data_IF_434518108257
#
_entry.id   IF_434518108257
#
_cell.length_a   1.000
_cell.length_b   1.000
_cell.length_c   1.000
_cell.angle_alpha   90.00
_cell.angle_beta   90.00
_cell.angle_gamma   90.00
#
_symmetry.space_group_name_H-M   'P 1'
#
loop_
_entity.id
_entity.type
_entity.pdbx_description
1 polymer ?
#
# COMPACT_ATOMS: atom_id res chain seq x y z
N UNK A 1 40.08 -32.38 -2.70
CA UNK A 1 38.95 -32.35 -2.88
C UNK A 1 37.95 -31.78 -1.63
N UNK A 2 38.39 -32.16 -0.28
CA UNK A 2 37.61 -32.31 0.63
C UNK A 2 37.42 -30.11 0.65
N UNK A 3 39.12 -29.61 0.60
CA UNK A 3 38.64 -28.08 0.59
C UNK A 3 38.16 -26.78 -0.15
N UNK A 4 37.70 -27.99 -1.47
CA UNK A 4 36.60 -27.68 -2.85
C UNK A 4 35.46 -27.16 -2.33
N UNK A 5 34.80 -28.34 -1.23
CA UNK A 5 33.27 -28.63 -1.23
C UNK A 5 33.17 -27.63 0.15
N UNK A 6 34.42 -27.35 0.98
CA UNK A 6 34.06 -26.21 1.82
C UNK A 6 33.42 -25.05 1.66
N UNK A 7 34.51 -24.73 0.38
CA UNK A 7 34.07 -23.23 -0.14
C UNK A 7 32.87 -23.15 -0.75
N UNK A 8 32.66 -24.19 -0.99
CA UNK A 8 30.78 -24.02 -2.06
C UNK A 8 29.74 -24.55 -1.35
N UNK A 9 30.18 -24.96 -0.04
CA UNK A 9 29.43 -25.04 1.13
C UNK A 9 29.11 -23.56 1.47
N UNK A 10 29.93 -23.08 1.55
CA UNK A 10 30.70 -21.69 2.40
C UNK A 10 29.31 -20.38 1.64
N UNK A 11 29.68 -20.27 0.15
CA UNK A 11 29.47 -19.83 -0.80
C UNK A 11 28.07 -19.87 -0.84
N UNK A 12 27.23 -20.88 -0.73
CA UNK A 12 26.04 -21.37 -0.85
C UNK A 12 25.26 -21.02 0.71
N UNK A 13 25.77 -21.16 1.65
CA UNK A 13 25.44 -20.43 3.14
C UNK A 13 25.05 -19.07 2.86
N UNK A 14 26.60 -18.86 2.35
CA UNK A 14 26.40 -16.80 2.16
C UNK A 14 25.23 -16.11 1.04
N UNK A 15 25.03 -16.74 0.02
CA UNK A 15 24.07 -16.84 -1.09
C UNK A 15 22.78 -16.77 0.19
N UNK A 16 22.66 -17.71 0.54
CA UNK A 16 20.97 -17.79 0.97
C UNK A 16 21.01 -16.98 2.38
N UNK A 17 22.24 -16.50 3.15
CA UNK A 17 22.11 -15.49 3.62
C UNK A 17 21.17 -14.11 3.41
N UNK A 18 21.92 -13.27 1.98
CA UNK A 18 21.86 -12.47 1.33
C UNK A 18 20.02 -12.81 0.93
N UNK A 19 19.93 -13.30 0.11
CA UNK A 19 18.33 -13.89 0.11
C UNK A 19 17.35 -13.55 0.55
N UNK A 20 17.64 -13.32 2.21
CA UNK A 20 17.33 -13.61 3.56
C UNK A 20 16.75 -12.36 4.04
N UNK A 21 17.69 -11.21 3.06
CA UNK A 21 17.75 -9.96 3.65
C UNK A 21 16.30 -9.24 2.48
N UNK A 22 15.12 -9.82 3.52
CA UNK A 22 13.83 -9.13 3.12
C UNK A 22 14.20 -7.56 1.96
N UNK A 23 13.18 -7.61 1.22
CA UNK A 23 12.48 -6.51 0.65
C UNK A 23 12.04 -5.72 1.79
N UNK A 24 12.85 -4.54 2.66
CA UNK A 24 12.50 -3.83 3.35
C UNK A 24 10.75 -2.50 2.48
N UNK A 25 10.04 -3.25 2.52
CA UNK A 25 9.10 -2.90 2.08
C UNK A 25 8.87 -1.24 2.37
N UNK A 26 9.03 0.02 1.66
CA UNK A 26 8.91 0.91 1.88
C UNK A 26 7.51 1.48 1.98
N UNK A 27 7.24 1.10 2.90
CA UNK A 27 6.06 1.71 3.86
C UNK A 27 5.73 3.16 3.67
N UNK A 28 4.90 3.53 2.67
CA UNK A 28 4.24 4.87 3.12
C UNK A 28 4.60 5.52 4.14
N UNK A 29 4.57 6.65 4.38
CA UNK A 29 4.31 7.11 5.72
C UNK A 29 3.17 8.02 5.74
N UNK A 30 2.50 7.47 6.98
CA UNK A 30 0.69 7.57 7.10
C UNK A 30 0.76 9.30 6.67
N UNK A 31 1.00 10.27 6.58
CA UNK A 31 0.83 11.76 6.55
C UNK A 31 1.09 11.97 4.46
N UNK A 32 2.21 11.16 4.01
CA UNK A 32 2.25 10.82 2.74
C UNK A 32 0.76 10.14 2.15
N UNK A 33 0.45 8.75 2.98
CA UNK A 33 -0.43 8.06 2.45
C UNK A 33 -1.83 8.72 2.19
N UNK A 34 -1.94 9.95 3.27
CA UNK A 34 -2.98 10.29 3.24
C UNK A 34 -3.06 11.56 2.44
N UNK A 35 -2.10 12.07 2.16
CA UNK A 35 -2.25 13.09 0.76
C UNK A 35 -2.44 12.98 0.10
N UNK A 36 -1.62 11.72 -0.37
CA UNK A 36 -1.71 11.14 -1.76
C UNK A 36 -3.64 10.52 -2.50
N UNK A 37 -4.44 10.44 -1.02
CA UNK A 37 -5.23 9.66 -1.48
C UNK A 37 -6.20 10.67 -1.55
N UNK A 38 -5.70 12.12 -0.91
CA UNK A 38 -6.91 13.34 -0.77
C UNK A 38 -6.44 13.73 -2.31
N UNK A 39 -5.31 13.82 -2.70
CA UNK A 39 -5.18 14.31 -3.96
C UNK A 39 -5.31 13.34 -4.98
N UNK A 40 -5.91 12.07 -4.90
CA UNK A 40 -6.13 11.64 -5.58
C UNK A 40 -7.74 11.70 -5.87
N UNK A 41 -8.31 11.55 -5.08
CA UNK A 41 -10.15 11.28 -4.65
C UNK A 41 -10.52 12.92 -5.58
N UNK A 42 -9.19 14.24 -5.02
CA UNK A 42 -9.48 15.62 -5.60
C UNK A 42 -9.13 15.52 -7.37
N UNK A 43 -8.53 15.17 -7.44
CA UNK A 43 -8.68 14.97 -9.35
C UNK A 43 -9.60 14.10 -9.62
N UNK A 44 -10.01 12.97 -9.53
CA UNK A 44 -11.48 12.35 -9.73
C UNK A 44 -12.30 13.09 -9.84
N UNK A 45 -12.79 13.64 -8.75
CA UNK A 45 -13.70 14.92 -8.97
C UNK A 45 -13.56 15.77 -9.81
N UNK A 46 -12.37 16.27 -9.81
CA UNK A 46 -12.51 17.46 -10.71
C UNK A 46 -12.13 17.04 -12.94
N UNK A 47 -12.02 15.84 -12.58
CA UNK A 47 -11.90 15.38 -13.97
C UNK A 47 -13.24 14.55 -14.48
N UNK A 48 -14.12 14.29 -13.89
CA UNK A 48 -15.31 13.13 -13.39
C UNK A 48 -16.66 14.39 -14.06
N UNK A 49 -17.04 14.98 -15.08
CA UNK A 49 -17.88 15.55 -15.08
C UNK A 49 -19.37 15.19 -14.72
N UNK A 50 -19.82 14.01 -14.38
CA UNK A 50 -20.51 13.27 -13.41
C UNK A 50 -20.91 13.19 -11.91
N UNK A 51 -20.03 13.24 -12.01
CA UNK A 51 -19.28 13.43 -10.16
C UNK A 51 -19.80 14.67 -9.91
N UNK A 52 -19.39 15.62 -10.93
CA UNK A 52 -19.32 17.22 -11.11
C UNK A 52 -20.97 17.56 -10.93
N UNK A 53 -21.69 16.44 -11.89
CA UNK A 53 -22.64 16.98 -11.74
C UNK A 53 -23.97 16.58 -11.31
N UNK A 54 -23.22 15.86 -10.07
CA UNK A 54 -24.16 15.02 -8.84
C UNK A 54 -24.11 13.48 -8.76
N UNK A 55 -23.75 12.85 -9.56
CA UNK A 55 -24.08 11.44 -9.83
C UNK A 55 -23.28 11.10 -8.69
N UNK A 56 -24.74 10.16 -7.38
CA UNK A 56 -23.76 10.15 -6.40
C UNK A 56 -23.60 8.55 -6.22
N UNK A 57 -24.28 7.96 -7.11
CA UNK A 57 -23.47 6.27 -7.64
C UNK A 57 -22.07 6.13 -7.79
N UNK A 58 -21.66 7.01 -8.37
CA UNK A 58 -20.19 6.92 -9.23
C UNK A 58 -19.62 7.62 -8.31
N UNK A 59 -19.87 8.58 -7.23
CA UNK A 59 -19.29 8.71 -6.02
C UNK A 59 -19.07 7.94 -5.31
N UNK A 60 -19.89 7.14 -4.62
CA UNK A 60 -19.51 6.02 -4.11
C UNK A 60 -18.97 4.73 -4.30
N UNK A 61 -18.91 5.00 -6.14
CA UNK A 61 -18.01 3.78 -6.22
C UNK A 61 -16.71 4.34 -6.31
N UNK A 62 -16.49 5.36 -6.33
CA UNK A 62 -14.88 6.25 -5.90
C UNK A 62 -14.50 6.39 -4.41
N UNK A 63 -15.33 6.04 -3.12
CA UNK A 63 -15.04 5.87 -2.01
C UNK A 63 -15.09 4.61 -1.87
N UNK A 64 -16.17 3.72 -1.93
CA UNK A 64 -15.70 2.29 -2.41
C UNK A 64 -13.94 1.65 -2.85
N UNK A 65 -13.50 2.26 -3.73
CA UNK A 65 -12.11 1.87 -4.26
C UNK A 65 -10.91 3.14 -4.06
N UNK A 66 -11.37 4.14 -3.66
CA UNK A 66 -10.07 4.86 -2.90
C UNK A 66 -10.08 5.05 -1.35
N UNK A 67 -11.17 5.39 -0.54
CA UNK A 67 -11.04 5.77 0.65
C UNK A 67 -11.31 4.16 1.35
N UNK A 68 -12.17 3.63 1.01
CA UNK A 68 -12.43 2.25 2.11
C UNK A 68 -10.86 1.70 2.72
N UNK A 69 -10.29 0.74 1.81
CA UNK A 69 -9.13 -0.03 1.47
C UNK A 69 -8.27 0.68 2.91
N UNK A 70 -8.46 2.21 2.80
CA UNK A 70 -7.31 2.93 4.00
C UNK A 70 -8.00 3.34 5.25
N UNK A 71 -9.37 2.81 5.22
CA UNK A 71 -10.55 3.42 6.03
C UNK A 71 -10.81 2.65 7.29
N UNK A 72 -10.81 2.60 8.62
CA UNK A 72 -10.96 1.21 9.82
C UNK A 72 -11.95 2.13 9.72
N UNK A 73 -12.84 1.76 9.84
CA UNK A 73 -14.78 1.46 9.96
C UNK A 73 -15.13 1.17 11.69
N UNK A 74 -14.40 0.08 11.56
CA UNK A 74 -15.16 -0.47 13.02
C UNK A 74 -14.27 -0.36 14.45
N UNK A 75 -13.13 0.82 14.11
CA UNK A 75 -12.16 1.00 14.80
C UNK A 75 -12.87 3.20 15.44
N UNK A 76 -13.53 3.84 14.59
CA UNK A 76 -13.69 4.99 14.13
C UNK A 76 -15.01 5.03 14.94
N UNK A 77 -16.06 4.22 14.67
CA UNK A 77 -17.38 3.46 15.05
C UNK A 77 -17.55 3.16 16.75
N UNK A 78 -16.75 2.30 17.18
CA UNK A 78 -15.96 2.04 18.39
C UNK A 78 -15.85 3.48 19.15
N UNK A 79 -14.96 4.57 18.75
CA UNK A 79 -14.63 5.80 19.49
C UNK A 79 -15.63 6.72 19.24
N UNK A 80 -16.76 6.56 18.47
CA UNK A 80 -17.89 7.31 18.37
C UNK A 80 -18.86 6.71 19.63
N UNK A 81 -19.80 5.54 18.93
CA UNK A 81 -20.85 4.77 19.96
C UNK A 81 -20.11 4.65 21.44
#
# INVERSE_FOLDING_TARGET
MKVFIKYLVGFSFFVSLLASAGMANAELAPDVLVKQTADDVLTIIKDDKEIQAGNQQKLYGVIEEKILPNFDFDRVCRMVL
#
